data_IF_118879089293
#
_entry.id   IF_118879089293
#
_cell.length_a   1.000
_cell.length_b   1.000
_cell.length_c   1.000
_cell.angle_alpha   90.00
_cell.angle_beta   90.00
_cell.angle_gamma   90.00
#
_symmetry.space_group_name_H-M   'P 1'
#
loop_
_entity.id
_entity.type
_entity.pdbx_description
1 polymer ?
#
# COMPACT_ATOMS: atom_id res chain seq x y z
N UNK A 1 -9.22 12.14 28.76
CA UNK A 1 -9.14 11.03 27.29
C UNK A 1 -7.98 9.80 27.37
N UNK A 2 -8.36 8.64 26.94
CA UNK A 2 -7.94 7.31 27.03
C UNK A 2 -6.55 7.53 26.40
N UNK A 3 -5.21 7.72 26.01
CA UNK A 3 -4.61 7.57 25.13
C UNK A 3 -4.38 6.12 23.92
N UNK A 4 -4.88 6.15 22.75
CA UNK A 4 -4.71 5.11 22.14
C UNK A 4 -3.20 4.93 22.38
N UNK A 5 -3.06 3.55 22.22
CA UNK A 5 -1.70 2.26 22.44
C UNK A 5 -1.17 2.47 20.96
N UNK A 6 0.18 2.29 21.05
CA UNK A 6 0.96 2.12 19.33
C UNK A 6 0.46 1.20 18.52
N UNK A 7 0.02 -0.27 19.40
CA UNK A 7 -0.94 -0.98 18.47
C UNK A 7 -2.15 -1.15 17.62
N UNK A 8 -3.08 -0.10 18.33
CA UNK A 8 -3.84 0.11 18.38
C UNK A 8 -3.72 1.47 16.72
N UNK A 9 -3.38 2.55 16.88
CA UNK A 9 -2.90 3.57 16.07
C UNK A 9 -2.13 2.17 14.82
N UNK A 10 -1.43 2.03 14.76
CA UNK A 10 -0.79 0.58 13.99
C UNK A 10 -2.18 0.05 13.16
N UNK A 11 -3.07 -0.67 13.85
CA UNK A 11 -4.40 -1.01 13.01
C UNK A 11 -5.10 -0.52 12.33
N UNK A 12 -5.40 1.05 13.23
CA UNK A 12 -6.07 2.33 12.19
C UNK A 12 -5.70 2.63 11.02
N UNK A 13 -4.34 2.75 11.03
CA UNK A 13 -3.24 3.10 9.67
C UNK A 13 -3.09 1.93 8.61
N UNK A 14 -2.94 0.89 9.16
CA UNK A 14 -3.93 -0.18 7.93
C UNK A 14 -4.78 -0.57 7.70
N UNK A 15 -6.12 -0.10 8.30
CA UNK A 15 -7.06 -0.88 8.22
C UNK A 15 -7.33 -1.11 6.78
N UNK A 16 -7.01 -0.52 5.52
CA UNK A 16 -7.34 -1.04 4.62
C UNK A 16 -6.54 -1.86 4.16
N UNK A 17 -5.29 -2.22 4.30
CA UNK A 17 -4.76 -3.90 4.50
C UNK A 17 -5.52 -4.80 4.97
N UNK A 18 -5.98 -4.52 6.35
CA UNK A 18 -6.96 -5.34 7.36
C UNK A 18 -7.75 -5.73 5.96
N UNK A 19 -8.48 -4.64 5.57
CA UNK A 19 -9.71 -4.67 4.71
C UNK A 19 -10.14 -5.94 3.50
N UNK A 20 -8.33 -5.48 3.14
CA UNK A 20 -8.52 -5.72 1.75
C UNK A 20 -7.68 -7.25 2.28
N UNK A 21 -7.29 -7.90 3.11
CA UNK A 21 -6.76 -9.31 3.39
C UNK A 21 -8.13 -9.70 3.55
N UNK A 22 -9.44 -9.29 4.80
CA UNK A 22 -10.55 -10.22 4.86
C UNK A 22 -11.16 -10.31 4.04
N UNK A 23 -11.26 -9.20 2.83
CA UNK A 23 -12.20 -9.89 1.59
C UNK A 23 -11.19 -10.85 0.84
N UNK A 24 -9.94 -10.80 0.96
CA UNK A 24 -9.25 -11.92 0.34
C UNK A 24 -9.72 -13.71 0.19
N UNK A 25 -9.85 -13.35 1.86
CA UNK A 25 -9.60 -14.20 3.12
C UNK A 25 -11.13 -14.77 2.83
N UNK A 26 -12.19 -14.22 3.26
CA UNK A 26 -13.25 -14.26 3.94
C UNK A 26 -14.45 -14.49 2.29
N UNK A 27 -13.73 -13.60 1.46
CA UNK A 27 -14.78 -13.35 0.01
C UNK A 27 -14.40 -14.05 -1.23
N UNK A 28 -13.02 -13.70 -1.19
CA UNK A 28 -12.80 -14.42 -2.30
C UNK A 28 -12.49 -16.05 -1.88
N UNK A 29 -12.25 -16.26 -1.17
CA UNK A 29 -11.94 -17.73 -0.48
C UNK A 29 -10.50 -18.17 -0.82
N UNK A 30 -9.38 -16.83 -0.72
CA UNK A 30 -8.05 -17.32 -0.97
C UNK A 30 -7.57 -17.71 0.58
N UNK A 31 -5.86 -18.35 0.85
CA UNK A 31 -5.38 -19.22 1.91
C UNK A 31 -4.77 -18.03 2.78
N UNK A 32 -5.30 -17.68 4.00
CA UNK A 32 -4.88 -17.01 4.73
C UNK A 32 -3.19 -16.37 5.25
N UNK A 33 -2.03 -17.64 4.49
CA UNK A 33 -0.80 -17.89 5.19
C UNK A 33 -0.56 -17.40 3.42
N UNK A 34 -0.35 -17.40 2.33
CA UNK A 34 -0.21 -16.82 1.51
C UNK A 34 -0.61 -15.54 1.09
N UNK A 35 -2.06 -15.13 1.72
CA UNK A 35 -2.19 -13.68 1.54
C UNK A 35 -1.87 -12.62 2.34
N UNK A 36 -0.64 -13.19 3.48
CA UNK A 36 -0.55 -12.12 4.29
C UNK A 36 1.13 -11.72 3.51
N UNK A 37 1.90 -12.55 2.33
CA UNK A 37 2.99 -12.38 1.99
C UNK A 37 2.34 -11.80 0.44
N UNK A 38 1.39 -11.85 0.02
CA UNK A 38 0.72 -11.30 -1.35
C UNK A 38 0.72 -9.50 -0.91
N UNK A 39 0.36 -9.03 0.38
CA UNK A 39 -0.29 -8.01 0.93
C UNK A 39 1.29 -7.21 1.61
N UNK A 40 2.11 -7.99 1.87
CA UNK A 40 3.65 -7.66 2.47
C UNK A 40 4.64 -7.42 1.06
N UNK A 41 4.16 -7.98 -0.33
CA UNK A 41 4.57 -7.78 -1.59
C UNK A 41 3.81 -6.38 -1.92
N UNK A 42 3.01 -6.12 -1.96
CA UNK A 42 2.36 -4.56 -2.32
C UNK A 42 2.96 -3.88 -0.99
N UNK A 43 2.54 -3.69 -0.02
CA UNK A 43 3.19 -2.63 0.67
C UNK A 43 4.52 -2.35 -0.06
N UNK A 44 5.38 -3.16 -0.01
CA UNK A 44 6.80 -3.14 -0.44
C UNK A 44 6.57 -2.29 -1.88
N UNK A 45 5.88 -2.90 -2.48
CA UNK A 45 5.76 -1.52 -3.51
C UNK A 45 5.52 -0.29 -3.61
N UNK A 46 4.59 0.14 -2.66
CA UNK A 46 4.21 1.13 -2.26
C UNK A 46 5.30 1.85 -1.70
N UNK A 47 6.28 1.12 -0.84
CA UNK A 47 7.81 1.70 -1.04
C UNK A 47 8.72 2.19 -1.70
N UNK A 48 8.37 1.33 -2.54
CA UNK A 48 9.61 1.28 -3.49
C UNK A 48 9.21 2.19 -4.45
N UNK A 49 8.26 3.47 -4.10
CA UNK A 49 7.72 4.41 -4.91
C UNK A 49 6.30 4.15 -5.55
N UNK A 50 6.05 3.07 -6.10
CA UNK A 50 4.16 2.40 -6.33
C UNK A 50 3.74 2.91 -5.32
N UNK A 51 3.28 4.05 -4.91
CA UNK A 51 2.08 4.77 -4.24
C UNK A 51 0.47 4.57 -4.58
N UNK A 52 0.11 4.03 -3.75
CA UNK A 52 -1.66 3.73 -3.60
C UNK A 52 -1.62 2.37 -4.36
N UNK A 53 -0.86 1.66 -4.76
CA UNK A 53 -0.82 0.71 -5.33
C UNK A 53 -2.10 -0.52 -4.85
N UNK A 54 -1.93 -0.55 -3.09
CA UNK A 54 -2.82 -1.14 -2.48
C UNK A 54 -4.13 -0.70 -2.81
N UNK A 55 -4.34 -0.01 -2.41
CA UNK A 55 -6.16 1.28 -2.93
C UNK A 55 -6.63 0.90 -3.95
N UNK A 56 -5.83 1.00 -5.03
CA UNK A 56 -6.18 0.91 -6.13
C UNK A 56 -6.45 -0.72 -6.82
N UNK A 57 -5.72 -1.62 -6.33
CA UNK A 57 -6.40 -3.02 -6.15
C UNK A 57 -7.36 -3.38 -5.76
N UNK A 58 -7.59 -2.68 -3.90
CA UNK A 58 -9.06 -2.97 -3.31
C UNK A 58 -9.97 -2.06 -4.03
N UNK A 59 -10.37 -1.41 -4.84
CA UNK A 59 -11.13 -0.81 -5.79
C UNK A 59 -11.67 -1.87 -6.17
N UNK A 60 -10.25 -2.68 -6.94
CA UNK A 60 -11.06 -3.61 -8.13
C UNK A 60 -12.27 -4.24 -7.97
N UNK A 61 -13.18 -5.14 -8.39
CA UNK A 61 -14.45 -6.50 -8.70
C UNK A 61 -12.99 -7.78 -7.88
N UNK A 62 -14.03 -8.28 -7.29
CA UNK A 62 -12.96 -9.84 -6.82
C UNK A 62 -12.43 -10.32 -8.07
N UNK A 63 -13.12 -10.92 -8.93
CA UNK A 63 -12.32 -11.77 -9.91
C UNK A 63 -11.13 -11.25 -10.57
N UNK A 64 -11.24 -9.55 -10.65
CA UNK A 64 -9.75 -8.79 -11.16
C UNK A 64 -8.90 -8.99 -10.55
N UNK A 65 -9.32 -8.75 -9.18
CA UNK A 65 -7.72 -8.39 -8.00
C UNK A 65 -7.64 -10.07 -8.07
N UNK A 66 -8.25 -10.81 -8.09
CA UNK A 66 -7.53 -12.48 -8.33
C UNK A 66 -6.19 -12.56 -9.28
N UNK A 67 -6.46 -11.78 -10.12
CA UNK A 67 -5.13 -11.85 -11.35
C UNK A 67 -4.00 -10.93 -10.68
N UNK A 68 -4.55 -9.76 -10.19
CA UNK A 68 -2.71 -9.65 -9.23
C UNK A 68 -2.42 -10.36 -7.77
N UNK A 69 -3.26 -11.33 -7.49
CA UNK A 69 -3.11 -12.29 -6.93
C UNK A 69 -2.03 -13.49 -7.25
N UNK A 70 -2.54 -13.94 -8.45
CA UNK A 70 -1.88 -14.52 -9.34
C UNK A 70 -0.75 -13.81 -9.99
N UNK A 71 -0.14 -12.97 -9.72
CA UNK A 71 0.87 -12.33 -10.08
C UNK A 71 1.64 -11.90 -9.32
N UNK A 72 0.83 -11.61 -8.64
CA UNK A 72 2.01 -11.71 -6.86
C UNK A 72 2.54 -13.04 -5.98
N UNK A 73 2.16 -14.11 -6.49
CA UNK A 73 2.05 -15.54 -5.91
C UNK A 73 3.09 -16.01 -7.01
N UNK A 74 2.95 -15.49 -7.82
CA UNK A 74 4.22 -16.00 -8.87
C UNK A 74 5.67 -15.02 -8.83
N UNK A 75 5.57 -13.76 -8.64
CA UNK A 75 6.65 -13.37 -8.27
C UNK A 75 7.22 -13.24 -6.64
N UNK A 76 5.93 -13.99 -5.86
CA UNK A 76 7.05 -14.43 -4.75
C UNK A 76 7.39 -15.53 -5.18
N UNK A 77 7.41 -16.63 -5.31
CA UNK A 77 7.71 -17.79 -5.92
C UNK A 77 9.21 -17.48 -6.50
N UNK A 78 9.35 -17.01 -7.01
CA UNK A 78 10.65 -16.35 -8.22
C UNK A 78 11.50 -15.87 -7.23
N UNK A 79 10.47 -14.95 -6.31
CA UNK A 79 11.64 -14.39 -5.43
C UNK A 79 12.47 -15.14 -4.28
N UNK A 80 11.88 -16.42 -3.99
CA UNK A 80 12.11 -17.38 -3.19
C UNK A 80 13.24 -18.46 -3.20
N UNK A 81 13.07 -18.67 -5.04
CA UNK A 81 13.52 -19.21 -5.65
C UNK A 81 15.02 -19.24 -5.75
N UNK A 82 15.75 -19.65 -5.59
CA UNK A 82 17.64 -19.68 -6.16
C UNK A 82 17.93 -19.69 -7.42
N UNK A 83 18.55 -19.03 -8.19
CA UNK A 83 18.85 -18.81 -9.64
C UNK A 83 19.82 -20.59 -9.87
N UNK A 84 20.11 -21.28 -9.01
CA UNK A 84 21.08 -22.60 -8.79
C UNK A 84 20.40 -23.94 -8.87
N UNK A 85 19.01 -23.72 -9.10
CA UNK A 85 18.53 -25.08 -8.69
C UNK A 85 16.99 -25.26 -9.95
N UNK A 86 17.33 -24.94 -11.26
CA UNK A 86 17.04 -24.81 -12.18
C UNK A 86 17.06 -25.47 -14.04
N UNK A 87 18.65 -25.07 -13.84
CA UNK A 87 19.03 -24.78 -15.13
C UNK A 87 19.47 -26.57 -15.92
N UNK A 88 18.49 -27.20 -15.51
CA UNK A 88 18.81 -28.56 -16.65
C UNK A 88 17.23 -29.33 -16.73
N UNK A 89 16.76 -28.57 -17.86
CA UNK A 89 16.53 -29.70 -18.49
C UNK A 89 15.07 -28.93 -19.91
N UNK A 90 15.94 -29.26 -20.74
CA UNK A 90 14.93 -27.95 -22.26
C UNK A 90 13.61 -27.84 -22.15
N UNK A 91 12.81 -26.84 -22.64
CA UNK A 91 11.47 -26.60 -23.26
C UNK A 91 11.33 -25.19 -23.33
N UNK A 92 11.90 -24.50 -24.20
CA UNK A 92 11.75 -22.99 -25.03
C UNK A 92 10.37 -22.79 -24.34
N UNK A 93 10.63 -22.35 -22.88
CA UNK A 93 9.77 -21.17 -22.21
C UNK A 93 10.25 -20.66 -21.65
N UNK A 94 11.02 -19.71 -22.02
CA UNK A 94 11.48 -18.25 -21.34
C UNK A 94 10.26 -18.05 -20.11
N UNK A 95 10.36 -18.22 -19.25
CA UNK A 95 9.22 -18.05 -18.10
C UNK A 95 8.98 -16.65 -18.42
N UNK A 96 8.73 -16.00 -19.13
CA UNK A 96 7.89 -14.38 -19.13
C UNK A 96 6.95 -14.61 -17.82
N UNK A 97 7.62 -13.71 -16.53
CA UNK A 97 6.84 -12.75 -15.59
C UNK A 97 6.73 -11.88 -16.12
N UNK A 98 5.57 -12.22 -17.04
CA UNK A 98 4.74 -10.70 -17.52
C UNK A 98 3.64 -10.37 -16.72
N UNK A 99 3.56 -9.50 -15.89
CA UNK A 99 2.83 -9.55 -14.84
C UNK A 99 1.81 -7.94 -15.17
N UNK A 100 0.77 -8.68 -16.54
CA UNK A 100 0.44 -7.55 -16.92
C UNK A 100 -0.78 -6.38 -16.13
N UNK A 101 -1.24 -6.68 -15.40
CA UNK A 101 -1.84 -6.42 -14.18
C UNK A 101 -1.40 -5.78 -13.24
N UNK A 102 -0.13 -5.85 -12.47
CA UNK A 102 0.56 -5.83 -11.77
C UNK A 102 1.58 -4.08 -12.44
N UNK A 103 1.77 -4.26 -13.99
CA UNK A 103 2.60 -3.52 -14.69
C UNK A 103 2.05 -2.35 -15.07
N UNK A 104 0.32 -2.66 -15.00
CA UNK A 104 -0.77 -1.61 -15.59
C UNK A 104 -0.43 -0.57 -14.54
N UNK A 105 -0.64 -0.94 -12.98
CA UNK A 105 -0.51 0.13 -11.81
C UNK A 105 1.11 0.83 -11.26
N UNK A 106 1.58 0.41 -11.98
CA UNK A 106 3.58 0.39 -11.83
C UNK A 106 3.58 2.11 -12.96
N UNK A 107 4.61 2.70 -11.91
CA UNK A 107 5.18 3.96 -12.22
C UNK A 107 6.41 3.43 -13.85
N UNK A 108 6.71 2.08 -13.08
CA UNK A 108 7.94 1.79 -14.15
C UNK A 108 7.51 0.24 -14.10
N UNK A 109 7.26 -0.31 -15.13
CA UNK A 109 6.93 -1.69 -15.57
C UNK A 109 8.07 -2.72 -14.43
N UNK A 110 7.83 -3.79 -13.96
CA UNK A 110 8.78 -4.73 -13.68
C UNK A 110 8.92 -5.48 -14.72
N UNK A 111 10.02 -5.78 -15.26
CA UNK A 111 10.71 -5.89 -16.17
C UNK A 111 11.55 -7.58 -15.61
N UNK A 112 11.59 -8.74 -15.91
CA UNK A 112 12.01 -9.77 -15.58
C UNK A 112 13.29 -9.85 -14.82
N UNK A 113 14.44 -9.29 -15.62
CA UNK A 113 15.83 -9.03 -16.33
C UNK A 113 16.24 -8.12 -14.87
N UNK A 114 15.65 -6.99 -15.04
CA UNK A 114 16.48 -5.51 -14.52
C UNK A 114 15.87 -5.31 -13.45
N UNK A 115 14.79 -5.48 -13.10
CA UNK A 115 13.68 -4.94 -11.74
C UNK A 115 14.00 -5.65 -10.34
N UNK A 116 14.18 -7.00 -10.60
CA UNK A 116 14.96 -7.92 -9.66
C UNK A 116 16.24 -8.08 -9.61
N UNK A 117 17.52 -7.82 -10.33
CA UNK A 117 18.68 -7.30 -10.16
C UNK A 117 19.12 -6.62 -8.44
N UNK A 118 18.61 -7.61 -7.83
CA UNK A 118 18.80 -7.77 -6.11
C UNK A 118 17.72 -8.56 -5.50
N UNK A 119 17.04 -9.26 -6.21
CA UNK A 119 16.52 -10.52 -5.12
C UNK A 119 16.17 -10.09 -4.36
N UNK A 120 17.41 -10.51 -2.96
CA UNK A 120 17.91 -10.68 -1.94
C UNK A 120 16.99 -9.44 -0.91
N UNK A 121 17.45 -8.17 -1.73
CA UNK A 121 17.05 -6.51 -1.02
C UNK A 121 15.73 -6.93 -1.36
N UNK A 122 15.15 -6.83 -2.38
CA UNK A 122 13.31 -7.46 -2.43
C UNK A 122 12.80 -8.14 -1.64
N UNK A 123 13.57 -9.60 -1.58
CA UNK A 123 12.75 -10.74 -0.72
C UNK A 123 12.82 -10.36 0.92
N UNK A 124 13.79 -9.20 1.27
CA UNK A 124 14.54 -8.57 2.50
C UNK A 124 13.49 -7.73 3.03
N UNK A 125 13.10 -6.75 1.87
CA UNK A 125 12.11 -5.65 2.28
C UNK A 125 10.44 -6.29 2.28
N UNK A 126 10.31 -7.23 1.39
CA UNK A 126 9.15 -7.79 1.47
C UNK A 126 8.91 -8.43 3.30
N UNK A 127 9.44 -9.29 3.55
CA UNK A 127 9.95 -10.07 4.57
C UNK A 127 9.80 -9.31 5.63
N UNK A 128 10.36 -8.03 5.45
CA UNK A 128 10.07 -6.98 6.89
C UNK A 128 8.85 -6.17 6.92
N UNK A 129 8.13 -5.87 5.78
CA UNK A 129 6.50 -5.70 5.92
C UNK A 129 5.59 -6.87 6.15
N UNK A 130 6.60 -8.30 5.99
CA UNK A 130 5.49 -9.26 6.44
C UNK A 130 5.34 -9.18 8.33
N UNK A 131 6.86 -9.34 8.58
CA UNK A 131 6.88 -9.11 10.48
C UNK A 131 6.59 -8.43 10.87
N UNK A 132 6.82 -6.99 10.12
CA UNK A 132 6.68 -5.42 10.98
C UNK A 132 5.06 -5.39 11.12
N UNK A 133 4.11 -5.72 9.57
CA UNK A 133 3.09 -4.93 9.33
C UNK A 133 2.25 -6.23 9.40
N UNK A 134 2.38 -7.57 8.53
CA UNK A 134 1.20 -7.96 8.40
C UNK A 134 0.84 -9.56 9.18
N UNK A 135 1.84 -9.77 10.01
CA UNK A 135 1.89 -10.76 11.21
C UNK A 135 0.78 -9.43 12.43
N UNK A 136 0.54 -8.54 12.57
CA UNK A 136 -0.02 -7.74 13.35
C UNK A 136 -1.28 -7.34 12.75
N UNK A 137 -1.51 -7.18 11.36
CA UNK A 137 -2.94 -6.54 11.02
C UNK A 137 -3.50 -7.62 10.34
N UNK A 138 -2.81 -8.20 9.35
CA UNK A 138 -3.75 -9.38 8.26
C UNK A 138 -3.59 -10.73 9.54
N UNK A 139 -4.90 -10.57 10.61
CA UNK A 139 -4.97 -11.45 11.60
C UNK A 139 -6.49 -12.14 11.13
N UNK A 140 -6.62 -13.38 11.05
CA UNK A 140 -8.01 -14.30 10.29
C UNK A 140 -8.85 -14.13 11.85
N UNK A 141 -8.54 -13.55 13.07
CA UNK A 141 -8.64 -13.27 14.75
C UNK A 141 -10.00 -12.52 14.55
N UNK A 142 -10.87 -12.53 14.65
CA UNK A 142 -12.74 -12.47 14.45
C UNK A 142 -12.49 -10.81 14.35
N UNK A 143 -13.15 -10.54 13.48
CA UNK A 143 -14.12 -9.15 13.77
C UNK A 143 -14.68 -9.37 15.08
N UNK A 144 -14.70 -7.59 15.61
CA UNK A 144 -15.64 -7.27 16.96
C UNK A 144 -16.60 -7.91 17.02
N UNK A 145 -16.32 -8.84 18.05
CA UNK A 145 -17.73 -9.27 18.73
C UNK A 145 -17.84 -8.52 20.14
N UNK A 146 -18.54 -7.67 21.26
CA UNK A 146 -18.68 -7.10 22.28
C UNK A 146 -18.52 -7.96 23.44
N UNK A 147 -18.35 -8.12 24.83
CA UNK A 147 -17.71 -8.54 25.56
C UNK A 147 -19.24 -9.33 26.28
N UNK A 148 -19.22 -10.58 26.61
CA UNK A 148 -19.50 -11.33 28.05
C UNK A 148 -18.37 -12.37 28.53
N UNK A 149 -18.61 -12.80 29.39
CA UNK A 149 -17.51 -13.31 30.56
C UNK A 149 -17.83 -14.67 29.99
N UNK A 150 -16.51 -15.73 30.78
CA UNK A 150 -16.17 -16.89 30.36
C UNK A 150 -16.84 -17.68 31.48
N UNK A 151 -17.57 -18.81 31.18
CA UNK A 151 -18.21 -19.88 31.62
C UNK A 151 -17.73 -21.28 31.40
N UNK A 152 -17.01 -21.81 32.22
CA UNK A 152 -16.97 -23.35 32.07
C UNK A 152 -17.90 -24.33 31.86
N UNK A 153 -18.01 -25.16 30.88
CA UNK A 153 -17.47 -26.56 31.56
C UNK A 153 -18.09 -27.50 30.42
N UNK A 154 -16.91 -28.83 29.73
CA UNK A 154 -16.79 -29.64 29.65
C UNK A 154 -17.64 -30.35 28.99
N UNK A 155 -17.29 -31.44 27.66
CA UNK A 155 -17.55 -32.56 27.44
C UNK A 155 -18.32 -32.87 26.37
N UNK A 156 -17.40 -34.02 25.26
CA UNK A 156 -17.89 -35.18 24.48
C UNK A 156 -16.96 -35.14 23.16
N UNK A 157 -16.51 -35.98 22.71
CA UNK A 157 -15.76 -35.85 21.69
C UNK A 157 -17.01 -36.74 20.60
N UNK A 158 -17.73 -36.89 19.41
CA UNK A 158 -18.05 -37.08 18.65
C UNK A 158 -17.57 -36.53 17.08
N UNK A 159 -16.97 -37.57 16.24
CA UNK A 159 -16.79 -37.49 14.96
C UNK A 159 -18.02 -37.76 14.08
N UNK A 160 -18.32 -36.70 12.93
CA UNK A 160 -19.37 -37.14 12.21
C UNK A 160 -18.93 -37.85 10.74
N UNK A 161 -19.95 -38.70 10.52
CA UNK A 161 -19.58 -40.08 9.30
C UNK A 161 -19.55 -39.15 8.23
N UNK A 162 -18.55 -40.35 7.51
CA UNK A 162 -18.27 -40.30 5.95
C UNK A 162 -20.15 -40.04 4.82
N UNK A 163 -20.45 -39.42 4.36
CA UNK A 163 -21.51 -39.41 3.73
C UNK A 163 -20.86 -39.23 1.92
N UNK A 164 -21.06 -40.10 1.07
CA UNK A 164 -20.67 -40.43 -0.21
C UNK A 164 -21.39 -39.41 -1.44
N UNK A 165 -20.72 -38.56 -2.50
CA UNK A 165 -21.43 -37.65 -3.31
C UNK A 165 -22.77 -38.01 -3.93
N UNK A 166 -23.17 -36.76 -4.97
CA UNK A 166 -22.71 -37.01 -6.13
C UNK A 166 -22.23 -35.98 -7.20
N UNK A 167 -21.37 -36.38 -8.42
CA UNK A 167 -20.89 -36.16 -8.95
C UNK A 167 -22.41 -35.91 -9.72
N UNK A 168 -22.39 -34.04 -10.49
CA UNK A 168 -22.89 -33.81 -11.25
C UNK A 168 -22.38 -33.42 -12.05
N UNK A 169 -22.32 -34.02 -13.37
CA UNK A 169 -22.02 -33.99 -14.72
C UNK A 169 -22.14 -32.61 -15.58
N UNK A 170 -21.43 -31.82 -15.87
CA UNK A 170 -21.22 -30.33 -16.54
C UNK A 170 -20.61 -30.70 -17.93
N UNK A 171 -22.03 -30.77 -18.61
CA UNK A 171 -21.91 -31.12 -20.49
C UNK A 171 -20.12 -30.25 -20.69
N UNK A 172 -19.83 -31.21 -21.64
CA UNK A 172 -18.26 -30.96 -22.59
C UNK A 172 -19.46 -30.20 -23.45
N UNK A 173 -19.03 -28.84 -23.59
CA UNK A 173 -19.29 -28.07 -25.38
C UNK A 173 -17.90 -28.33 -25.97
N UNK A 174 -18.09 -28.66 -27.43
CA UNK A 174 -16.93 -28.83 -27.91
C UNK A 174 -16.53 -27.32 -28.36
N UNK A 175 -14.80 -27.24 -28.82
CA UNK A 175 -14.71 -25.76 -29.08
C UNK A 175 -15.37 -25.60 -30.32
N UNK A 176 -15.84 -24.18 -30.73
CA UNK A 176 -16.21 -23.79 -31.98
C UNK A 176 -14.88 -22.94 -32.34
N UNK A 177 -14.05 -22.76 -33.36
CA UNK A 177 -13.35 -22.66 -34.33
C UNK A 177 -13.32 -21.10 -34.31
N UNK A 178 -12.12 -20.70 -34.19
CA UNK A 178 -11.91 -19.19 -34.76
C UNK A 178 -12.72 -18.54 -35.66
N UNK A 179 -13.53 -17.61 -35.73
CA UNK A 179 -13.87 -16.77 -36.80
C UNK A 179 -13.41 -15.33 -36.26
N UNK A 180 -11.83 -15.07 -37.12
CA UNK A 180 -11.33 -13.57 -37.09
C UNK A 180 -12.47 -12.83 -37.46
N UNK A 181 -12.72 -11.73 -36.97
CA UNK A 181 -13.26 -10.55 -37.39
C UNK A 181 -13.36 -9.79 -35.90
N UNK A 182 -12.39 -8.49 -36.04
CA UNK A 182 -12.06 -7.70 -34.94
C UNK A 182 -13.39 -6.71 -34.49
N UNK A 183 -14.66 -7.18 -33.85
CA UNK A 183 -15.17 -6.31 -33.32
C UNK A 183 -14.30 -5.37 -31.87
N UNK A 184 -14.03 -4.09 -32.33
CA UNK A 184 -13.31 -3.15 -31.57
C UNK A 184 -14.06 -2.95 -30.93
N UNK A 185 -13.97 -2.67 -29.35
CA UNK A 185 -14.92 -2.59 -28.31
C UNK A 185 -15.87 -0.86 -28.38
N UNK A 186 -16.67 -0.65 -28.56
CA UNK A 186 -17.32 1.06 -28.91
C UNK A 186 -17.51 1.48 -27.84
N UNK A 187 -15.46 1.84 -27.99
CA UNK A 187 -15.59 3.46 -26.62
C UNK A 187 -16.37 4.51 -26.93
N UNK A 188 -17.08 5.04 -25.66
CA UNK A 188 -17.82 5.83 -26.33
C UNK A 188 -16.94 7.21 -26.74
N UNK A 189 -17.59 7.78 -27.67
CA UNK A 189 -16.54 9.23 -28.10
C UNK A 189 -16.66 10.22 -27.60
N UNK A 190 -17.78 10.67 -26.78
CA UNK A 190 -17.88 11.48 -25.53
C UNK A 190 -16.87 11.21 -24.44
N UNK A 191 -16.01 10.26 -23.90
CA UNK A 191 -15.10 9.63 -23.43
C UNK A 191 -13.97 10.46 -23.13
N UNK A 192 -13.86 11.48 -22.17
CA UNK A 192 -12.43 12.37 -21.48
C UNK A 192 -11.12 11.26 -22.60
N UNK A 193 -10.80 11.95 -22.61
CA UNK A 193 -9.33 11.27 -23.31
C UNK A 193 -9.07 10.55 -22.14
N UNK A 194 -8.38 9.37 -21.66
CA UNK A 194 -7.60 8.69 -20.84
C UNK A 194 -6.53 9.59 -20.44
N UNK A 195 -6.25 10.67 -20.01
CA UNK A 195 -4.32 11.16 -19.46
C UNK A 195 -4.56 10.04 -17.87
N UNK A 196 -2.56 9.22 -18.62
CA UNK A 196 -2.36 8.78 -17.94
C UNK A 196 -2.05 10.04 -16.75
N UNK A 197 -2.18 9.53 -15.16
CA UNK A 197 -1.85 10.46 -14.17
C UNK A 197 0.00 10.03 -14.62
N UNK A 198 0.66 11.41 -14.90
CA UNK A 198 1.66 11.65 -14.83
C UNK A 198 2.20 11.22 -13.81
N UNK A 199 3.10 10.98 -13.42
CA UNK A 199 4.03 11.66 -12.02
C UNK A 199 3.94 11.45 -10.35
N UNK A 200 4.53 11.19 -9.64
CA UNK A 200 3.77 10.96 -8.09
C UNK A 200 3.33 12.33 -7.72
N UNK A 201 1.78 12.44 -7.42
CA UNK A 201 0.80 13.89 -7.05
C UNK A 201 2.02 14.83 -6.81
N UNK A 202 1.81 15.92 -7.33
CA UNK A 202 2.53 16.79 -7.11
C UNK A 202 3.00 17.34 -5.84
N UNK A 203 4.29 17.51 -5.39
CA UNK A 203 4.66 18.08 -3.54
C UNK A 203 3.28 18.61 -3.14
N UNK A 204 2.85 19.35 -3.47
CA UNK A 204 1.72 19.91 -3.21
C UNK A 204 0.65 19.15 -1.78
N UNK A 205 -0.12 17.86 -2.93
CA UNK A 205 -0.80 16.93 -2.12
C UNK A 205 0.30 15.77 -1.01
N UNK A 206 0.88 15.96 -0.60
CA UNK A 206 1.98 15.92 0.18
C UNK A 206 2.66 16.28 1.00
N UNK A 207 2.62 17.88 1.10
CA UNK A 207 2.80 18.83 1.96
C UNK A 207 2.30 18.93 3.00
N UNK A 208 3.08 19.25 4.22
CA UNK A 208 2.47 19.96 5.29
C UNK A 208 2.34 21.26 5.42
N UNK A 209 2.12 22.19 5.82
CA UNK A 209 2.38 24.28 5.53
C UNK A 209 2.55 23.84 7.72
N UNK A 210 3.73 24.57 8.03
CA UNK A 210 4.75 24.20 9.11
C UNK A 210 5.13 26.01 9.74
N UNK A 211 4.69 25.88 10.90
CA UNK A 211 4.57 27.38 11.82
C UNK A 211 5.93 27.30 13.01
N UNK A 212 6.54 27.76 13.25
CA UNK A 212 7.04 28.46 14.01
C UNK A 212 6.83 29.49 15.39
N UNK A 213 7.01 29.12 16.58
CA UNK A 213 6.68 30.48 17.16
C UNK A 213 7.77 31.24 17.12
N UNK A 214 6.80 32.74 17.19
CA UNK A 214 7.74 33.77 16.90
C UNK A 214 9.04 33.98 17.75
N UNK A 215 9.97 34.27 16.93
CA UNK A 215 11.60 34.34 17.17
C UNK A 215 12.05 33.30 17.81
N UNK A 216 11.77 31.98 17.39
CA UNK A 216 12.12 30.73 17.79
C UNK A 216 11.97 29.74 16.55
N UNK A 217 12.77 29.80 15.48
CA UNK A 217 12.82 29.41 14.11
C UNK A 217 13.46 27.96 14.58
N UNK A 218 13.35 26.96 13.73
CA UNK A 218 13.82 25.04 14.12
C UNK A 218 14.60 25.08 12.56
N UNK A 219 15.77 24.51 12.56
CA UNK A 219 16.23 24.19 11.65
C UNK A 219 15.51 22.94 10.85
N UNK A 220 15.96 23.10 9.24
CA UNK A 220 15.49 22.27 8.41
C UNK A 220 15.71 21.03 9.39
N UNK A 221 17.16 20.12 9.49
CA UNK A 221 17.96 19.47 10.13
C UNK A 221 17.27 18.89 11.16
N UNK A 222 16.84 19.55 12.58
CA UNK A 222 16.06 19.38 13.42
C UNK A 222 14.56 19.30 13.22
N UNK A 223 14.20 19.71 12.25
CA UNK A 223 12.78 19.27 11.75
C UNK A 223 12.93 17.62 10.71
N UNK A 224 13.41 17.73 10.22
CA UNK A 224 13.97 15.73 9.50
C UNK A 224 14.47 15.08 10.65
N UNK A 225 15.35 15.02 11.73
CA UNK A 225 15.66 14.36 12.79
C UNK A 225 14.71 13.76 13.74
N UNK A 226 13.49 14.77 13.75
CA UNK A 226 12.27 14.52 14.71
C UNK A 226 11.58 14.02 14.25
N UNK A 227 10.71 14.49 13.23
CA UNK A 227 9.58 13.90 12.36
C UNK A 227 10.24 11.79 11.67
N UNK A 228 11.14 11.69 11.88
CA UNK A 228 11.80 10.72 11.35
C UNK A 228 12.48 9.49 12.23
N UNK A 229 12.59 10.01 13.42
CA UNK A 229 13.01 9.73 14.21
C UNK A 229 11.22 9.20 15.07
N UNK A 230 10.36 9.89 15.14
CA UNK A 230 8.90 9.55 15.66
C UNK A 230 8.23 8.49 14.46
N UNK A 231 8.25 8.84 13.30
CA UNK A 231 7.26 8.38 12.29
C UNK A 231 7.85 7.44 11.61
N UNK A 232 9.55 7.39 11.85
CA UNK A 232 10.06 6.34 10.63
C UNK A 232 10.47 7.66 9.40
N UNK A 233 11.32 7.07 8.33
CA UNK A 233 12.04 7.85 7.38
C UNK A 233 10.89 8.69 6.52
N UNK A 234 9.42 9.63 6.60
CA UNK A 234 9.14 10.18 6.06
C UNK A 234 8.73 11.45 5.61
N UNK A 235 10.43 12.16 5.70
CA UNK A 235 10.23 13.32 5.54
C UNK A 235 11.36 13.12 4.15
N UNK A 236 10.55 13.82 2.97
CA UNK A 236 11.74 13.95 1.81
C UNK A 236 12.26 15.45 1.51
N UNK A 237 11.61 16.60 2.13
CA UNK A 237 12.13 17.70 1.92
C UNK A 237 11.48 18.28 3.12
N UNK A 238 12.72 19.70 3.87
CA UNK A 238 11.36 20.63 4.56
C UNK A 238 11.97 22.10 3.56
N UNK A 239 11.22 23.22 3.16
CA UNK A 239 11.48 23.96 2.83
C UNK A 239 11.22 25.35 4.29
N UNK A 240 12.07 25.87 4.93
CA UNK A 240 12.12 27.04 5.63
C UNK A 240 11.96 28.76 4.94
N UNK A 241 10.94 29.44 5.18
CA UNK A 241 10.80 31.17 4.70
C UNK A 241 12.08 30.81 4.36
N UNK A 242 12.46 32.01 3.36
CA UNK A 242 13.67 33.06 3.10
C UNK A 242 13.60 34.34 3.72
N UNK A 243 14.10 35.09 4.78
CA UNK A 243 13.69 35.99 5.32
C UNK A 243 15.04 36.94 4.76
N UNK A 244 15.01 38.82 5.42
CA UNK A 244 15.70 39.84 5.02
C UNK A 244 16.87 39.36 6.14
N UNK A 245 17.76 39.89 6.20
CA UNK A 245 19.32 39.53 7.31
C UNK A 245 18.58 40.71 8.67
N UNK A 246 18.01 39.54 10.00
CA UNK A 246 17.89 40.73 11.00
C UNK A 246 16.81 40.06 11.26
N UNK A 247 15.85 39.29 10.35
CA UNK A 247 14.17 38.66 10.34
C UNK A 247 14.30 37.05 11.05
N UNK A 248 13.26 36.55 11.75
CA UNK A 248 13.13 35.09 11.87
C UNK A 248 12.03 34.47 11.05
N UNK A 249 12.48 33.43 10.37
CA UNK A 249 11.52 32.77 9.74
C UNK A 249 10.24 32.32 10.69
N UNK A 250 9.05 32.49 10.14
CA UNK A 250 7.91 31.91 10.65
C UNK A 250 7.17 30.54 10.19
N UNK A 251 7.27 30.95 9.04
CA UNK A 251 6.79 29.27 8.45
C UNK A 251 7.84 28.66 7.69
N UNK A 252 6.94 27.76 7.34
CA UNK A 252 7.69 26.68 6.11
C UNK A 252 7.23 25.56 5.29
N UNK A 253 7.58 24.73 4.69
CA UNK A 253 6.66 23.64 3.91
C UNK A 253 7.81 22.35 4.11
N UNK A 254 6.54 21.33 4.96
CA UNK A 254 7.46 19.96 4.66
C UNK A 254 6.95 18.96 3.91
N UNK A 255 7.56 18.87 3.08
CA UNK A 255 7.17 17.65 1.87
C UNK A 255 7.27 16.01 2.40
N UNK A 256 6.92 15.47 2.17
CA UNK A 256 6.66 13.89 3.06
C UNK A 256 6.84 12.81 1.75
N UNK A 257 7.34 12.35 2.17
CA UNK A 257 7.53 11.29 1.02
C UNK A 257 6.20 10.10 0.87
N UNK A 258 5.42 10.39 1.06
CA UNK A 258 3.63 9.47 1.07
C UNK A 258 2.53 10.84 1.34
N UNK A 259 1.93 11.11 0.32
CA UNK A 259 0.71 11.82 1.17
C UNK A 259 -0.28 11.00 2.35
N UNK A 260 -0.19 9.72 2.51
CA UNK A 260 -0.25 8.87 3.62
C UNK A 260 0.18 9.13 4.54
N UNK A 261 1.19 10.23 4.49
CA UNK A 261 1.49 10.22 6.02
C UNK A 261 0.90 11.82 6.68
N UNK A 262 0.41 12.53 5.70
CA UNK A 262 0.04 13.35 6.28
C UNK A 262 -1.11 13.33 7.66
N UNK A 263 -2.26 12.45 7.52
CA UNK A 263 -2.89 11.95 8.35
C UNK A 263 -2.63 11.62 10.00
N UNK A 264 -1.11 10.71 9.77
CA UNK A 264 -0.49 10.07 10.59
C UNK A 264 0.06 11.24 11.38
N UNK A 265 0.94 11.99 10.49
CA UNK A 265 1.53 13.09 11.29
C UNK A 265 0.77 14.16 12.33
N UNK A 266 -0.94 14.32 11.21
CA UNK A 266 -1.45 15.25 12.13
C UNK A 266 -2.42 14.38 13.17
N UNK A 267 -2.00 13.01 13.56
CA UNK A 267 -3.18 12.17 14.36
C UNK A 267 -4.49 12.59 13.77
N UNK A 268 -4.74 12.53 12.23
CA UNK A 268 -6.20 12.80 11.88
C UNK A 268 -6.92 14.19 11.92
N UNK A 269 -6.34 14.99 12.95
CA UNK A 269 -6.68 16.37 13.02
C UNK A 269 -6.29 17.21 11.56
N UNK A 270 -6.90 18.60 11.62
CA UNK A 270 -6.53 19.44 10.78
C UNK A 270 -4.93 19.92 11.04
N UNK A 271 -4.64 20.27 11.79
CA UNK A 271 -3.45 21.00 12.95
C UNK A 271 -2.72 20.08 13.94
N UNK A 272 -1.32 19.79 13.83
CA UNK A 272 -0.64 19.26 14.66
C UNK A 272 0.40 19.92 15.33
N UNK A 273 0.62 19.87 17.05
CA UNK A 273 1.16 20.95 17.63
C UNK A 273 2.30 19.25 17.95
N UNK A 274 3.86 20.10 17.81
CA UNK A 274 4.77 19.32 18.36
C UNK A 274 5.79 20.36 18.92
N UNK A 275 7.03 19.82 19.67
CA UNK A 275 7.70 20.44 20.50
C UNK A 275 9.44 19.65 20.30
N UNK A 276 9.76 20.17 19.36
CA UNK A 276 11.18 19.82 19.40
C UNK A 276 12.37 20.76 19.24
N UNK A 277 12.90 19.95 20.33
CA UNK A 277 14.37 20.90 21.05
C UNK A 277 13.94 21.91 21.99
N UNK A 278 12.51 21.66 22.72
CA UNK A 278 12.24 22.62 23.15
C UNK A 278 11.12 24.07 22.72
N UNK A 279 11.04 24.17 21.63
CA UNK A 279 10.81 24.86 20.69
C UNK A 279 9.22 24.42 19.87
N UNK A 280 8.29 24.92 20.01
CA UNK A 280 7.09 24.43 19.72
C UNK A 280 6.68 24.59 17.95
N UNK A 281 6.45 24.21 17.13
CA UNK A 281 6.11 24.03 15.87
C UNK A 281 4.49 23.06 15.62
N UNK A 282 3.88 24.26 14.60
CA UNK A 282 2.66 23.39 14.14
C UNK A 282 2.49 23.21 12.62
N UNK A 283 2.00 22.29 12.59
CA UNK A 283 1.60 21.75 11.00
C UNK A 283 0.16 21.43 10.98
N UNK A 284 0.25 21.82 9.57
CA UNK A 284 -1.54 21.44 9.02
C UNK A 284 -1.43 21.18 7.57
N UNK A 285 -2.26 20.74 7.21
CA UNK A 285 -1.67 20.58 5.54
C UNK A 285 -1.93 21.67 4.88
N UNK A 286 -0.90 21.22 3.58
CA UNK A 286 -0.31 22.39 3.30
C UNK A 286 -2.03 22.41 1.62
N UNK A 287 -1.77 24.00 1.73
CA UNK A 287 -3.04 24.00 0.91
C UNK A 287 -2.42 25.03 -0.50
N UNK A 288 -2.49 24.79 -1.69
CA UNK A 288 -1.82 25.49 -3.02
C UNK A 288 -2.90 26.66 -3.19
N UNK A 289 -2.14 27.93 -3.21
CA UNK A 289 -2.79 28.66 -3.84
C UNK A 289 -3.07 29.01 -5.35
N UNK A 290 -4.22 28.62 -5.76
CA UNK A 290 -4.66 28.63 -7.18
C UNK A 290 -4.31 30.01 -7.20
N UNK A 291 -3.17 30.79 -7.35
CA UNK A 291 -3.03 31.76 -8.11
C UNK A 291 -3.17 32.14 -10.04
N UNK A 292 -4.83 32.61 -9.92
CA UNK A 292 -5.24 32.59 -11.42
C UNK A 292 -3.96 33.34 -12.16
N UNK A 293 -3.59 32.90 -13.03
CA UNK A 293 -2.86 33.85 -13.93
C UNK A 293 -3.79 34.96 -14.52
N UNK A 294 -3.36 35.68 -13.79
CA UNK A 294 -4.44 37.16 -14.52
C UNK A 294 -3.57 37.57 -15.75
N UNK A 295 -3.43 37.27 -16.56
CA UNK A 295 -2.45 37.96 -17.51
C UNK A 295 -2.99 39.37 -17.68
N UNK A 296 -2.88 40.15 -17.29
CA UNK A 296 -3.37 41.89 -17.97
C UNK A 296 -2.46 41.39 -19.54
#
# INVERSE_FOLDING_TARGET
MASMTTKEKLLLFHKLESDLFHRLVHDLAQDPATMRWVIALWLWLESAGHHDFIRRVAALPGPVVLRFVEEAVACLRRLANNPGQGAMAGTNNGGDTHLPCTNAFLAEPIDDVGYFQGRREVLDGVSYKYRSVCLAVCNVGSSTTTAMEPSNMAGVKTAPPMVRSPVCGAQRVEPLALNSEATYFSLNPEATPWIPMQSPLPDDHRSLFITFSKGHPISKEDIVEFFDLMFGPCVETVMVEKVAPGETPVYGRMILRSAAMIPVVLDGEQTAKFLIKGRHLWARIYVPSSSLSGDA
#
